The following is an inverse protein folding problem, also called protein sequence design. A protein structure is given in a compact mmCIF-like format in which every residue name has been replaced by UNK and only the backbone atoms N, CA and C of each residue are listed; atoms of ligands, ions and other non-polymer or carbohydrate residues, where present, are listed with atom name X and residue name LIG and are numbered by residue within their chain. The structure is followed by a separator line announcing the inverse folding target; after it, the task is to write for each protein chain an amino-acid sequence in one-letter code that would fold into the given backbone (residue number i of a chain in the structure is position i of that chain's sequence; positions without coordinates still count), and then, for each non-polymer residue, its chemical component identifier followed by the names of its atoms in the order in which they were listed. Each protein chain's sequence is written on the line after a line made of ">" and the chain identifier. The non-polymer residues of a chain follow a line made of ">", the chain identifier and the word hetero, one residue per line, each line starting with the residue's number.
data_IF_489105308851
#
_entry.id   IF_489105308851
#
_cell.length_a   1.000
_cell.length_b   1.000
_cell.length_c   1.000
_cell.angle_alpha   90.00
_cell.angle_beta   90.00
_cell.angle_gamma   90.00
#
_symmetry.space_group_name_H-M   'P 1'
#
loop_
_entity.id
_entity.type
_entity.pdbx_description
1 polymer ?
#
# COMPACT_ATOMS: atom_id res chain seq x y z
N UNK A 1 -10.16 6.58 -0.75
CA UNK A 1 -9.82 5.99 -2.48
C UNK A 1 -10.83 7.40 -3.16
N UNK A 2 -10.47 8.32 -4.31
CA UNK A 2 -10.64 9.20 -4.87
C UNK A 2 -11.91 8.35 -5.83
N UNK A 3 -12.07 7.78 -6.85
CA UNK A 3 -12.77 7.05 -7.53
C UNK A 3 -12.83 5.75 -7.86
N UNK A 4 -13.72 5.36 -8.53
CA UNK A 4 -14.01 3.46 -8.43
C UNK A 4 -13.15 3.40 -9.80
N UNK A 5 -12.53 4.17 -10.70
CA UNK A 5 -11.52 3.78 -11.63
C UNK A 5 -10.08 2.77 -10.98
N UNK A 6 -10.01 1.47 -12.75
CA UNK A 6 -8.76 1.36 -11.66
C UNK A 6 -8.50 0.12 -10.60
N UNK A 7 -7.92 -0.27 -10.24
CA UNK A 7 -7.31 -1.38 -9.26
C UNK A 7 -6.92 -0.66 -7.85
N UNK A 8 -7.25 -1.20 -6.77
CA UNK A 8 -6.44 -0.91 -5.36
C UNK A 8 -5.06 -2.28 -5.34
N UNK A 9 -4.10 -1.76 -5.59
CA UNK A 9 -2.77 -3.19 -4.93
C UNK A 9 -2.67 -2.42 -3.58
N UNK A 10 -2.32 -3.75 -3.66
CA UNK A 10 -1.76 -4.07 -1.77
C UNK A 10 -0.90 -5.24 -2.24
N UNK A 11 0.34 -4.66 -1.46
CA UNK A 11 2.12 -4.75 -1.58
C UNK A 11 2.52 -5.31 -0.76
N UNK A 12 3.03 -6.14 0.22
CA UNK A 12 3.53 -6.91 1.04
C UNK A 12 5.40 -7.52 0.98
N UNK A 13 5.68 -6.59 1.97
CA UNK A 13 7.47 -6.77 1.38
C UNK A 13 7.50 -7.45 2.98
N UNK A 14 8.53 -8.30 3.12
CA UNK A 14 9.84 -8.91 4.03
C UNK A 14 11.00 -8.11 4.54
N UNK A 15 11.27 -6.81 3.42
CA UNK A 15 12.49 -5.74 3.93
C UNK A 15 12.31 -4.72 3.14
N UNK A 16 13.52 -3.66 3.40
CA UNK A 16 13.75 -2.90 2.62
C UNK A 16 14.59 -2.57 1.20
N UNK A 17 15.22 -4.14 0.88
CA UNK A 17 15.67 -4.07 -0.03
C UNK A 17 14.52 -4.69 -1.13
N UNK A 18 13.77 -5.43 -0.43
CA UNK A 18 12.49 -5.76 -1.27
C UNK A 18 11.22 -4.60 -1.72
N UNK A 19 11.34 -3.82 -0.60
CA UNK A 19 10.62 -1.72 -0.69
C UNK A 19 10.91 -1.18 -2.13
N UNK A 20 12.44 -1.42 -1.67
CA UNK A 20 13.37 -0.12 -2.41
C UNK A 20 13.23 -0.44 -4.65
N UNK A 21 13.24 -2.67 -4.14
CA UNK A 21 13.34 -2.88 -5.73
C UNK A 21 11.82 -2.96 -6.05
N UNK A 22 10.98 -2.65 -5.68
CA UNK A 22 9.21 -2.70 -6.12
C UNK A 22 9.08 -4.48 -5.92
N UNK A 23 9.89 -5.14 -5.18
CA UNK A 23 9.77 -6.33 -5.34
C UNK A 23 8.78 -6.86 -4.25
N UNK A 24 7.31 -7.02 -3.99
CA UNK A 24 6.57 -8.01 -3.20
C UNK A 24 7.24 -9.32 -2.63
N UNK A 25 6.65 -9.60 -1.11
CA UNK A 25 6.57 -10.98 -1.75
C UNK A 25 5.10 -11.65 -1.67
N UNK A 26 4.58 -10.56 -1.51
CA UNK A 26 2.55 -10.65 -1.93
C UNK A 26 2.15 -9.51 -2.52
N UNK A 27 1.71 -9.62 -3.46
CA UNK A 27 0.82 -8.86 -4.09
C UNK A 27 -0.95 -9.26 -4.41
N UNK A 28 -1.63 -7.95 -4.17
CA UNK A 28 -2.79 -8.73 -4.42
C UNK A 28 -3.95 -7.19 -5.43
N UNK A 29 -4.57 -7.38 -6.23
CA UNK A 29 -5.09 -6.56 -6.75
C UNK A 29 -7.11 -6.85 -6.83
N UNK A 30 -7.77 -5.18 -6.36
CA UNK A 30 -8.96 -5.59 -6.33
C UNK A 30 -9.57 -4.64 -7.14
N UNK A 31 -10.70 -5.01 -8.17
CA UNK A 31 -11.52 -3.69 -9.01
C UNK A 31 -11.96 -3.36 -8.20
N UNK A 32 -11.73 -1.70 -8.20
CA UNK A 32 -12.36 -0.40 -7.71
C UNK A 32 -13.80 -0.50 -7.73
N UNK A 33 -14.60 -0.81 -9.20
CA UNK A 33 -16.17 -0.88 -9.22
C UNK A 33 -17.10 -1.96 -8.52
N UNK A 34 -16.05 -3.28 -8.16
CA UNK A 34 -16.68 -3.83 -7.33
C UNK A 34 -16.19 -4.51 -5.72
N UNK A 35 -15.54 -3.11 -5.03
CA UNK A 35 -15.65 -2.85 -3.94
C UNK A 35 -17.08 -2.05 -3.22
N UNK A 36 -17.18 -2.49 -2.14
CA UNK A 36 -18.24 -1.90 -1.40
C UNK A 36 -17.80 -0.13 -1.24
N UNK A 37 -18.65 0.67 -0.89
CA UNK A 37 -18.64 1.80 -1.17
C UNK A 37 -18.65 2.36 0.73
N UNK A 38 -17.18 3.39 0.92
CA UNK A 38 -16.59 3.16 2.49
C UNK A 38 -15.42 2.68 2.75
N UNK A 39 -15.55 1.66 3.95
CA UNK A 39 -14.64 0.82 4.32
C UNK A 39 -14.32 -0.32 3.36
N UNK A 40 -13.33 -0.56 3.34
CA UNK A 40 -13.18 -1.77 2.84
C UNK A 40 -11.55 -2.71 3.45
N UNK A 41 -11.99 -3.73 3.76
CA UNK A 41 -11.24 -4.74 4.64
C UNK A 41 -10.75 -5.85 4.10
N UNK A 42 -9.65 -6.70 3.89
CA UNK A 42 -9.04 -7.41 3.63
C UNK A 42 -8.59 -8.49 4.58
N UNK A 43 -8.72 -9.74 4.88
CA UNK A 43 -8.01 -10.72 5.82
C UNK A 43 -6.94 -11.44 4.89
N UNK A 44 -5.27 -11.37 5.37
CA UNK A 44 -4.24 -11.80 4.53
C UNK A 44 -3.45 -12.59 5.34
N UNK A 45 -3.46 -13.90 5.02
CA UNK A 45 -2.75 -15.16 5.95
C UNK A 45 -1.54 -15.09 5.33
N UNK A 46 -0.64 -14.70 6.57
CA UNK A 46 0.92 -15.03 6.25
C UNK A 46 1.39 -15.68 7.42
N UNK A 47 3.04 -16.27 7.52
CA UNK A 47 3.78 -16.68 8.45
C UNK A 47 4.02 -15.80 8.99
N UNK A 48 4.68 -15.73 10.53
CA UNK A 48 5.10 -15.19 11.55
C UNK A 48 6.02 -14.39 10.70
N UNK A 49 6.58 -13.17 11.11
CA UNK A 49 7.48 -12.14 10.47
C UNK A 49 7.16 -10.90 10.57
N UNK A 50 8.18 -9.87 10.15
CA UNK A 50 8.13 -8.53 10.20
C UNK A 50 7.67 -8.39 8.50
N UNK A 51 7.10 -7.24 8.65
CA UNK A 51 6.64 -7.12 7.07
C UNK A 51 6.50 -5.90 6.86
N UNK A 52 6.08 -4.91 5.90
CA UNK A 52 5.79 -3.85 5.57
C UNK A 52 4.19 -3.53 4.54
N UNK A 53 3.46 -3.28 4.67
CA UNK A 53 2.26 -2.98 3.90
C UNK A 53 2.25 -1.71 3.22
N UNK A 54 1.95 -1.98 2.04
CA UNK A 54 1.84 -0.46 0.99
C UNK A 54 0.57 -0.65 0.06
N UNK A 55 -0.28 0.10 -0.34
CA UNK A 55 -1.65 0.56 -1.06
C UNK A 55 -1.14 1.08 -1.88
N UNK A 56 -1.71 1.02 -3.58
CA UNK A 56 -1.79 1.77 -4.67
C UNK A 56 -3.01 2.04 -4.96
N UNK A 57 -3.64 3.04 -5.28
CA UNK A 57 -4.83 3.54 -5.70
C UNK A 57 -4.55 3.49 -7.38
N UNK A 58 -4.42 2.67 -8.15
CA UNK A 58 -3.96 2.35 -9.50
C UNK A 58 -4.84 2.82 -10.70
N UNK A 59 -4.95 3.91 -10.65
CA UNK A 59 -6.06 4.56 -11.82
C UNK A 59 -6.15 4.56 -12.94
N UNK A 60 -4.55 4.03 -13.52
CA UNK A 60 -4.48 4.12 -15.06
C UNK A 60 -3.93 2.29 -15.44
N UNK A 61 -3.68 1.52 -14.07
CA UNK A 61 -3.81 0.15 -14.07
C UNK A 61 -2.51 -0.25 -14.22
N UNK A 62 -1.44 0.56 -14.15
CA UNK A 62 -0.08 -0.07 -14.85
C UNK A 62 1.09 -0.91 -13.51
N UNK A 63 0.06 -0.85 -12.80
CA UNK A 63 0.97 -1.64 -11.64
C UNK A 63 1.57 -0.98 -10.77
N UNK A 64 2.60 0.36 -10.73
CA UNK A 64 3.38 1.20 -9.72
C UNK A 64 2.88 2.18 -9.85
N UNK A 65 3.59 3.16 -8.84
CA UNK A 65 3.16 4.33 -8.94
C UNK A 65 3.91 5.54 -10.01
N UNK A 66 2.75 5.86 -10.63
CA UNK A 66 3.01 7.05 -11.49
C UNK A 66 4.06 8.64 -11.05
N UNK A 67 4.93 8.82 -11.55
CA UNK A 67 5.28 10.21 -10.92
C UNK A 67 5.17 11.46 -12.17
N UNK A 68 4.99 12.67 -11.55
CA UNK A 68 4.99 13.67 -12.71
C UNK A 68 6.64 14.32 -13.20
N UNK A 69 7.11 15.43 -13.79
CA UNK A 69 8.45 15.82 -14.22
C UNK A 69 9.13 16.30 -13.32
N UNK A 70 8.57 16.34 -11.99
CA UNK A 70 8.82 16.96 -10.37
C UNK A 70 9.19 15.54 -9.67
N UNK A 71 8.59 14.96 -10.29
CA UNK A 71 8.75 13.59 -8.92
C UNK A 71 7.69 13.03 -8.08
N UNK A 72 6.39 14.24 -8.12
CA UNK A 72 5.12 14.16 -7.68
C UNK A 72 4.55 12.97 -7.80
N UNK A 73 4.19 12.28 -6.59
CA UNK A 73 2.73 10.98 -7.48
C UNK A 73 1.67 11.50 -7.59
N UNK A 74 1.76 10.93 -8.73
CA UNK A 74 0.20 11.28 -9.68
C UNK A 74 -0.84 10.56 -8.82
N UNK A 75 -0.67 9.13 -7.81
CA UNK A 75 -1.41 8.23 -7.97
C UNK A 75 -2.22 8.15 -6.28
N UNK A 76 -3.08 7.72 -5.53
CA UNK A 76 -3.21 7.46 -4.41
C UNK A 76 -2.19 6.43 -3.89
N UNK A 77 -1.53 6.67 -2.40
CA UNK A 77 -1.15 5.50 -1.94
C UNK A 77 -0.74 6.16 -0.10
N UNK A 78 -0.76 4.72 0.42
CA UNK A 78 -0.56 4.36 1.73
C UNK A 78 0.32 3.36 2.44
N UNK A 79 0.99 3.01 3.72
CA UNK A 79 1.71 2.68 3.96
C UNK A 79 0.76 2.23 5.13
N UNK A 80 0.75 1.05 5.95
CA UNK A 80 0.46 0.24 7.19
C UNK A 80 1.04 1.52 8.51
N UNK A 81 0.04 1.24 8.68
CA UNK A 81 -0.17 2.37 10.07
C UNK A 81 1.02 3.31 10.34
N UNK A 82 1.16 3.93 8.97
CA UNK A 82 2.40 4.92 8.68
C UNK A 82 1.55 6.36 8.13
N UNK A 83 1.28 7.40 8.72
CA UNK A 83 0.88 8.71 8.12
C UNK A 83 1.92 9.38 7.40
N UNK A 84 1.57 9.06 5.82
CA UNK A 84 2.53 9.92 5.30
C UNK A 84 3.05 10.97 5.29
N UNK A 85 4.47 11.69 5.36
CA UNK A 85 4.71 12.99 5.39
C UNK A 85 5.52 13.85 4.84
N UNK A 86 5.26 14.76 3.87
CA UNK A 86 6.07 15.27 3.02
C UNK A 86 6.13 14.34 1.75
N UNK A 87 7.14 14.13 0.97
CA UNK A 87 7.37 13.92 -0.75
C UNK A 87 8.27 12.54 -0.42
N UNK A 88 8.64 12.52 0.02
CA UNK A 88 10.05 11.47 0.65
C UNK A 88 9.38 9.96 0.75
N UNK A 89 10.00 8.98 0.03
CA UNK A 89 9.35 7.49 0.21
C UNK A 89 9.74 7.46 2.08
N UNK A 90 9.64 6.39 2.32
CA UNK A 90 9.43 6.74 3.92
C UNK A 90 10.42 5.17 4.12
N UNK A 91 11.25 4.71 4.94
CA UNK A 91 12.09 3.73 5.09
C UNK A 91 10.82 2.61 5.49
N UNK A 92 11.84 1.63 5.37
CA UNK A 92 10.74 0.00 5.85
C UNK A 92 10.32 -0.11 7.10
N UNK A 93 11.22 0.59 7.73
CA UNK A 93 10.51 0.34 9.41
C UNK A 93 10.15 1.57 9.73
N UNK A 94 9.51 2.60 8.90
CA UNK A 94 8.83 3.55 9.25
C UNK A 94 7.04 2.80 9.44
N UNK A 95 6.97 2.01 8.31
CA UNK A 95 5.22 1.53 8.23
C UNK A 95 5.46 0.08 8.56
N UNK A 96 6.64 -0.40 9.02
CA UNK A 96 6.84 -2.38 9.41
C UNK A 96 6.29 -2.66 10.53
N UNK A 97 5.58 -3.48 10.63
CA UNK A 97 5.12 -4.09 11.82
C UNK A 97 5.16 -5.71 12.22
N UNK A 98 5.26 -5.96 13.14
CA UNK A 98 5.36 -8.14 13.33
C UNK A 98 3.87 -8.64 13.29
N UNK A 99 4.29 -9.65 12.86
CA UNK A 99 3.33 -10.94 12.75
C UNK A 99 3.88 -11.86 13.30
N UNK A 100 2.77 -12.33 14.71
CA UNK A 100 3.18 -13.18 15.72
C UNK A 100 2.50 -14.96 15.08
N UNK A 101 3.01 -15.81 15.67
CA UNK A 101 2.24 -17.06 15.66
C UNK A 101 1.34 -17.35 16.09
N UNK A 102 -0.01 -17.50 15.13
CA UNK A 102 -1.00 -17.73 15.98
C UNK A 102 -1.53 -16.25 16.15
N UNK A 103 -1.53 -15.24 15.67
CA UNK A 103 -1.84 -13.55 16.08
C UNK A 103 -2.57 -13.10 14.63
N UNK A 104 -3.36 -12.53 15.47
CA UNK A 104 -4.16 -11.12 14.67
C UNK A 104 -3.74 -9.94 14.41
N UNK A 105 -2.86 -9.39 13.56
CA UNK A 105 -2.53 -8.09 14.30
C UNK A 105 -3.65 -7.33 12.46
N UNK A 106 -3.99 -6.22 13.67
CA UNK A 106 -4.67 -4.75 12.86
C UNK A 106 -4.00 -3.83 12.14
N UNK A 107 -4.48 -3.55 10.92
CA UNK A 107 -3.47 -2.89 10.41
C UNK A 107 -4.60 -1.74 9.28
N UNK A 108 -4.29 -0.58 9.87
CA UNK A 108 -4.79 0.99 8.92
C UNK A 108 -3.78 1.76 8.36
N UNK A 109 -4.56 1.73 6.92
CA UNK A 109 -3.35 2.56 5.67
C UNK A 109 -4.48 3.70 5.52
N UNK A 110 -3.54 5.13 5.96
CA UNK A 110 -4.38 6.24 5.31
C UNK A 110 -3.52 6.61 3.79
N UNK A 111 -4.62 6.23 3.16
CA UNK A 111 -4.22 6.70 1.44
C UNK A 111 -3.91 8.60 1.73
N UNK A 112 -3.14 8.71 0.72
CA UNK A 112 -2.24 10.15 0.44
C UNK A 112 -2.52 10.37 -0.83
N UNK A 113 -2.62 11.58 -1.39
CA UNK A 113 -2.79 11.71 -2.30
C UNK A 113 -2.18 13.51 -2.72
N UNK A 114 -1.18 13.73 -3.74
CA UNK A 114 -0.87 15.26 -3.96
C UNK A 114 -1.57 16.12 -4.38
N UNK A 115 -2.46 16.03 -5.36
CA UNK A 115 -3.13 16.95 -6.43
C UNK A 115 -4.64 16.68 -6.07
N UNK A 116 -4.92 17.47 -5.90
CA UNK A 116 -6.44 17.64 -5.68
C UNK A 116 -7.50 18.11 -7.08
#
# INVERSE_FOLDING_TARGET
>A
MRNTKGDLCIAIFADQAGFKAEKPILEMKYKKNKMPKGEFRVIIQIKEGKYGLSVLDDENENGRMNYNILGIPQEGFGFSNYLHKGIKIPAFNDFSFIVEKNNIVEISVTMKYFNH
#
